data_IF_781543151957
#
_entry.id   IF_781543151957
#
_cell.length_a   1.000
_cell.length_b   1.000
_cell.length_c   1.000
_cell.angle_alpha   90.00
_cell.angle_beta   90.00
_cell.angle_gamma   90.00
#
_symmetry.space_group_name_H-M   'P 1'
#
loop_
_entity.id
_entity.type
_entity.pdbx_description
1 polymer ?
#
# COMPACT_ATOMS: atom_id res chain seq x y z
N UNK A 1 7.24 0.39 -5.84
CA UNK A 1 7.45 -0.03 -4.51
C UNK A 1 8.87 0.56 -3.38
N UNK A 2 9.23 1.52 -4.02
CA UNK A 2 10.40 2.21 -3.79
C UNK A 2 10.17 3.86 -4.27
N UNK A 3 11.04 4.39 -3.92
CA UNK A 3 11.15 5.29 -4.76
C UNK A 3 12.30 5.56 -5.68
N UNK A 4 12.45 6.60 -6.86
CA UNK A 4 13.77 6.74 -7.64
C UNK A 4 14.09 8.27 -7.84
N UNK A 5 14.09 8.80 -7.30
CA UNK A 5 14.33 10.99 -7.71
C UNK A 5 15.26 10.98 -8.15
N UNK A 6 14.49 11.94 -9.60
CA UNK A 6 15.64 11.51 -10.92
C UNK A 6 16.77 12.96 -10.90
N UNK A 7 16.55 13.32 -9.12
CA UNK A 7 17.49 14.93 -9.21
C UNK A 7 18.06 14.16 -8.08
N UNK A 8 17.81 12.70 -7.50
CA UNK A 8 19.03 12.15 -6.39
C UNK A 8 20.41 11.93 -7.11
N UNK A 9 21.88 12.18 -6.13
CA UNK A 9 22.68 12.06 -6.71
C UNK A 9 22.97 10.65 -6.77
N UNK A 10 24.16 10.33 -7.64
CA UNK A 10 24.11 8.87 -8.40
C UNK A 10 23.10 7.67 -8.80
N UNK A 11 22.92 6.60 -8.91
CA UNK A 11 22.25 5.62 -9.80
C UNK A 11 21.15 4.68 -9.18
N UNK A 12 21.29 4.35 -7.69
CA UNK A 12 20.62 3.96 -6.59
C UNK A 12 19.48 4.55 -6.47
N UNK A 13 18.37 3.78 -5.44
CA UNK A 13 17.09 3.88 -5.44
C UNK A 13 16.96 4.66 -4.26
N UNK A 14 15.70 5.87 -4.47
CA UNK A 14 15.25 6.63 -2.96
C UNK A 14 14.75 5.66 -2.12
N UNK A 15 14.74 5.91 -0.81
CA UNK A 15 13.82 5.59 0.46
C UNK A 15 12.76 6.46 0.87
N UNK A 16 11.28 6.55 -0.12
CA UNK A 16 10.36 7.19 0.14
C UNK A 16 9.04 6.29 0.28
N UNK A 17 8.03 6.62 0.97
CA UNK A 17 6.68 6.45 0.74
C UNK A 17 5.94 6.17 -0.32
N UNK A 18 5.43 5.50 -0.69
CA UNK A 18 4.24 4.51 -2.06
C UNK A 18 3.10 5.38 -2.06
N UNK A 19 2.77 5.89 -3.16
CA UNK A 19 0.76 6.16 -2.76
C UNK A 19 0.31 5.10 -2.96
N UNK A 20 -1.02 5.07 -1.82
CA UNK A 20 -1.50 4.00 -2.33
C UNK A 20 -3.10 4.92 -2.75
N UNK A 21 -3.81 4.23 -4.05
CA UNK A 21 -5.19 4.91 -4.07
C UNK A 21 -6.45 3.63 -3.81
N UNK A 22 -7.13 3.44 -3.38
CA UNK A 22 -8.35 2.37 -3.74
C UNK A 22 -9.70 3.11 -4.03
N UNK A 23 -10.14 2.81 -5.26
CA UNK A 23 -11.39 2.65 -6.38
C UNK A 23 -11.89 1.88 -6.21
N UNK A 24 -13.44 2.58 -5.59
CA UNK A 24 -14.79 1.63 -5.99
C UNK A 24 -16.43 1.57 -5.87
N UNK A 25 -17.14 1.19 -6.07
CA UNK A 25 -18.46 1.42 -5.68
C UNK A 25 -18.80 1.26 -4.38
N UNK A 26 -17.74 0.63 -3.50
CA UNK A 26 -17.98 0.23 -2.26
C UNK A 26 -17.38 0.88 -1.21
N UNK A 27 -16.09 1.88 -1.87
CA UNK A 27 -15.26 1.92 -1.10
C UNK A 27 -15.71 3.73 -0.60
N UNK A 28 -15.69 3.90 0.31
CA UNK A 28 -15.73 5.18 1.07
C UNK A 28 -14.82 6.37 1.08
N UNK A 29 -15.12 7.37 0.43
CA UNK A 29 -14.08 8.45 0.52
C UNK A 29 -13.59 9.34 1.48
N UNK A 30 -12.55 9.53 1.73
CA UNK A 30 -11.35 9.34 2.42
C UNK A 30 -10.07 9.23 2.37
N UNK A 31 -9.50 9.57 3.45
CA UNK A 31 -7.82 9.41 3.80
C UNK A 31 -8.13 7.73 4.32
N UNK A 32 -7.45 7.10 4.02
CA UNK A 32 -7.24 5.88 4.29
C UNK A 32 -5.86 5.97 5.93
N UNK A 33 -5.34 7.29 5.88
CA UNK A 33 -4.22 7.17 6.62
C UNK A 33 -3.00 6.43 6.07
N UNK A 34 -1.75 6.70 6.84
CA UNK A 34 -0.28 6.69 6.71
C UNK A 34 -0.53 5.11 6.81
N UNK A 35 -0.10 3.95 6.45
CA UNK A 35 0.60 2.72 6.22
C UNK A 35 2.05 1.83 7.13
N UNK A 36 1.59 1.70 7.57
CA UNK A 36 3.51 1.18 8.34
C UNK A 36 4.11 -0.36 7.83
N UNK A 37 3.38 -0.85 6.44
CA UNK A 37 3.90 -2.17 5.52
C UNK A 37 3.10 -1.88 4.39
N UNK A 38 3.45 -2.42 2.82
CA UNK A 38 3.00 -2.27 1.75
C UNK A 38 1.92 -3.91 2.09
N UNK A 39 2.39 -4.48 2.96
CA UNK A 39 1.68 -6.31 3.25
C UNK A 39 0.16 -5.36 3.55
N UNK A 40 -0.40 -4.26 3.79
CA UNK A 40 -1.65 -4.08 4.31
C UNK A 40 -2.44 -4.28 2.96
N UNK A 41 -1.69 -4.11 1.61
CA UNK A 41 -2.41 -4.19 0.37
C UNK A 41 -2.64 -5.46 0.21
N UNK A 42 -1.90 -6.54 0.44
CA UNK A 42 -1.93 -7.63 0.18
C UNK A 42 -3.16 -8.51 1.36
N UNK A 43 -3.22 -7.97 2.72
CA UNK A 43 -3.79 -8.34 3.65
C UNK A 43 -5.13 -7.88 3.22
N UNK A 44 -5.71 -6.50 2.59
CA UNK A 44 -6.60 -5.81 2.10
C UNK A 44 -7.23 -7.05 0.80
N UNK A 45 -6.53 -7.53 0.03
CA UNK A 45 -6.94 -8.37 -0.95
C UNK A 45 -7.56 -9.98 -0.49
N UNK A 46 -6.66 -9.97 0.77
CA UNK A 46 -7.33 -11.51 0.79
C UNK A 46 -8.79 -11.87 1.44
N UNK A 47 -8.50 -10.22 2.49
CA UNK A 47 -9.77 -10.31 2.74
C UNK A 47 -11.08 -9.68 2.34
N UNK A 48 -10.83 -9.33 0.77
CA UNK A 48 -12.04 -9.04 -0.02
C UNK A 48 -12.16 -10.13 -0.93
N UNK A 49 -11.40 -10.87 -1.12
CA UNK A 49 -11.78 -12.22 -1.64
C UNK A 49 -11.97 -13.20 -0.79
N UNK A 50 -12.15 -13.34 0.16
CA UNK A 50 -12.36 -14.32 1.49
C UNK A 50 -11.61 -15.12 1.56
N UNK A 51 -10.11 -15.13 1.27
CA UNK A 51 -8.69 -16.07 1.21
C UNK A 51 -8.32 -16.06 2.92
N UNK A 52 -7.77 -16.91 2.80
CA UNK A 52 -6.91 -16.65 4.65
C UNK A 52 -6.03 -15.50 4.45
N UNK A 53 -6.03 -15.45 5.82
CA UNK A 53 -4.95 -14.20 6.45
C UNK A 53 -3.68 -14.40 5.79
N UNK A 54 -2.85 -13.26 5.29
CA UNK A 54 -1.68 -12.95 5.47
C UNK A 54 -0.66 -13.11 6.64
N UNK A 55 0.71 -13.39 7.18
CA UNK A 55 1.46 -13.44 7.64
C UNK A 55 1.65 -12.25 8.57
N UNK A 56 1.86 -10.80 7.21
CA UNK A 56 1.94 -9.62 7.85
C UNK A 56 0.74 -8.75 7.27
N UNK A 57 0.62 -7.25 7.59
CA UNK A 57 -0.16 -6.31 7.03
C UNK A 57 -1.41 -6.58 7.93
N UNK A 58 -2.48 -5.01 8.06
CA UNK A 58 -3.57 -5.34 8.12
C UNK A 58 -4.54 -4.60 7.08
N UNK A 59 -5.70 -5.28 6.95
CA UNK A 59 -6.58 -4.91 5.59
C UNK A 59 -7.31 -3.29 6.06
N UNK A 60 -6.85 -2.54 5.27
CA UNK A 60 -7.64 -1.51 5.38
C UNK A 60 -8.97 -1.07 5.24
N UNK A 61 -9.96 -2.07 4.94
CA UNK A 61 -11.24 -2.22 5.55
C UNK A 61 -11.50 -3.27 5.48
#
# INVERSE_FOLDING_TARGET
>A
DHGCDPTWTGTDHTREHIPVLVYGPKVKPGSLGHRETFADIGQTLAKYFGTSDMEYGKAMF
#
